data_IF_064663933384
#
_entry.id   IF_064663933384
#
_cell.length_a   1.000
_cell.length_b   1.000
_cell.length_c   1.000
_cell.angle_alpha   90.00
_cell.angle_beta   90.00
_cell.angle_gamma   90.00
#
_symmetry.space_group_name_H-M   'P 1'
#
loop_
_entity.id
_entity.type
_entity.pdbx_description
1 polymer ?
#
# COMPACT_ATOMS: atom_id res chain seq x y z
N UNK A 1 -5.80 0.18 -10.69
CA UNK A 1 -5.69 -0.83 -9.58
C UNK A 1 -7.48 -1.36 -9.70
N UNK A 2 -7.65 -2.85 -9.39
CA UNK A 2 -9.06 -3.15 -8.68
C UNK A 2 -8.94 -2.97 -7.54
N UNK A 3 -10.42 -2.33 -7.05
CA UNK A 3 -10.27 -2.45 -5.50
C UNK A 3 -10.28 -3.53 -5.20
N UNK A 4 -11.40 -4.39 -6.01
CA UNK A 4 -11.61 -6.20 -5.57
C UNK A 4 -10.05 -6.99 -5.22
N UNK A 5 -9.41 -6.58 -6.18
CA UNK A 5 -7.76 -7.23 -6.15
C UNK A 5 -6.86 -7.21 -5.54
N UNK A 6 -7.28 -5.59 -4.76
CA UNK A 6 -6.73 -5.24 -3.60
C UNK A 6 -6.91 -5.43 -2.04
N UNK A 7 -8.80 -5.53 -2.32
CA UNK A 7 -9.23 -6.44 -1.01
C UNK A 7 -8.75 -7.63 -1.21
N UNK A 8 -8.83 -8.52 -1.90
CA UNK A 8 -8.28 -9.79 -2.05
C UNK A 8 -7.04 -9.98 -1.77
N UNK A 9 -5.98 -9.32 -2.28
CA UNK A 9 -4.65 -9.24 -1.21
C UNK A 9 -4.77 -9.29 -0.07
N UNK A 10 -5.31 -7.81 0.62
CA UNK A 10 -5.16 -7.29 1.65
C UNK A 10 -5.56 -8.77 2.79
N UNK A 11 -6.87 -9.46 2.54
CA UNK A 11 -7.40 -10.71 2.48
C UNK A 11 -6.35 -12.02 2.49
N UNK A 12 -5.68 -11.67 1.89
CA UNK A 12 -4.51 -12.90 1.71
C UNK A 12 -5.24 -14.10 0.34
N UNK A 13 -6.31 -13.71 0.02
CA UNK A 13 -6.91 -14.36 -1.08
C UNK A 13 -6.07 -14.67 -2.26
N UNK A 14 -5.41 -13.41 -2.77
CA UNK A 14 -4.48 -13.76 -3.62
C UNK A 14 -3.05 -13.41 -3.33
N UNK A 15 -1.72 -13.59 -3.66
CA UNK A 15 -0.12 -13.14 -3.33
C UNK A 15 0.06 -12.06 -3.97
N UNK A 16 0.92 -11.26 -3.46
CA UNK A 16 1.77 -10.37 -3.90
C UNK A 16 1.88 -9.97 -5.08
N UNK A 17 2.74 -11.52 -5.43
CA UNK A 17 3.01 -11.58 -7.14
C UNK A 17 1.74 -11.23 -8.13
N UNK A 18 0.62 -11.97 -7.39
CA UNK A 18 -0.41 -11.87 -8.98
C UNK A 18 -0.96 -10.22 -8.68
N UNK A 19 -0.96 -9.68 -7.82
CA UNK A 19 -1.46 -7.97 -7.32
C UNK A 19 -0.45 -7.28 -8.05
N UNK A 20 0.95 -7.55 -7.69
CA UNK A 20 2.09 -6.96 -8.29
C UNK A 20 1.49 -6.86 -9.88
N UNK A 21 1.64 -8.26 -10.65
CA UNK A 21 1.01 -7.96 -11.97
C UNK A 21 0.39 -7.28 -12.74
N UNK A 22 -0.95 -7.07 -12.13
CA UNK A 22 -1.70 -6.07 -12.39
C UNK A 22 -1.50 -5.12 -12.10
N UNK A 23 -1.06 -4.51 -11.14
CA UNK A 23 -0.91 -2.79 -10.80
C UNK A 23 1.03 -2.20 -11.42
N UNK A 24 1.97 -3.40 -11.97
CA UNK A 24 2.78 -3.20 -12.49
C UNK A 24 3.24 -1.76 -13.60
N UNK A 25 2.17 -1.85 -14.48
CA UNK A 25 2.22 -0.59 -15.58
C UNK A 25 1.81 0.73 -14.55
N UNK A 26 1.06 0.85 -14.06
CA UNK A 26 0.34 1.78 -13.02
C UNK A 26 1.70 2.96 -12.28
N UNK A 27 2.26 1.70 -11.50
CA UNK A 27 3.36 2.06 -11.12
C UNK A 27 4.81 2.35 -11.38
N UNK A 28 4.76 2.08 -12.56
CA UNK A 28 6.07 2.40 -13.39
C UNK A 28 5.58 3.79 -14.08
N UNK A 29 4.40 3.92 -14.75
CA UNK A 29 4.08 5.21 -15.06
C UNK A 29 4.19 6.30 -14.01
N UNK A 30 3.23 6.06 -12.78
CA UNK A 30 3.79 7.06 -11.65
C UNK A 30 5.49 7.74 -11.36
N UNK A 31 6.50 6.63 -10.83
CA UNK A 31 7.68 6.58 -11.24
C UNK A 31 8.38 7.72 -12.19
N UNK A 32 7.87 6.80 -13.46
CA UNK A 32 8.33 7.61 -14.80
C UNK A 32 8.47 9.04 -14.47
N UNK A 33 6.91 9.18 -14.47
CA UNK A 33 6.45 10.78 -14.22
C UNK A 33 6.90 11.32 -13.19
N UNK A 34 8.03 11.11 -12.34
CA UNK A 34 8.48 11.87 -11.21
C UNK A 34 9.52 12.57 -11.50
N UNK A 35 10.47 11.82 -13.07
CA UNK A 35 11.20 12.20 -13.34
C UNK A 35 10.82 13.30 -14.64
N UNK A 36 9.73 13.63 -14.77
CA UNK A 36 9.11 14.60 -16.05
C UNK A 36 8.98 15.87 -15.66
N UNK A 37 8.96 16.67 -17.21
CA UNK A 37 9.29 18.07 -16.29
C UNK A 37 8.13 18.74 -16.18
N UNK A 38 6.76 18.28 -16.35
CA UNK A 38 5.21 18.41 -15.77
C UNK A 38 4.58 17.66 -14.83
N UNK A 39 5.96 16.35 -14.12
CA UNK A 39 5.37 15.33 -13.47
C UNK A 39 3.96 15.30 -12.80
N UNK A 40 2.68 14.72 -13.25
CA UNK A 40 1.93 14.29 -12.65
C UNK A 40 1.78 12.60 -12.74
N UNK A 41 1.79 11.95 -11.46
CA UNK A 41 1.78 10.80 -11.42
C UNK A 41 0.26 10.48 -11.33
N UNK A 42 -0.63 9.59 -11.46
CA UNK A 42 -2.00 9.05 -11.11
C UNK A 42 -1.92 7.77 -10.43
N UNK A 43 -2.60 7.74 -9.25
CA UNK A 43 -3.19 6.96 -8.78
C UNK A 43 -4.20 6.21 -8.70
N UNK A 44 -4.97 5.83 -9.35
CA UNK A 44 -6.34 5.05 -10.09
C UNK A 44 -6.85 3.42 -9.36
N UNK A 45 -7.47 3.67 -8.54
CA UNK A 45 -8.01 2.85 -7.97
C UNK A 45 -9.72 2.48 -8.77
N UNK A 46 -10.41 1.45 -8.81
CA UNK A 46 -11.56 1.41 -9.26
C UNK A 46 -12.12 1.46 -8.45
N UNK A 47 -13.50 2.64 -8.60
CA UNK A 47 -14.72 2.42 -7.51
C UNK A 47 -15.44 1.20 -6.82
N UNK A 48 -15.51 0.80 -5.55
CA UNK A 48 -15.50 -0.39 -4.79
C UNK A 48 -16.71 -0.04 -4.31
N UNK A 49 -16.80 -1.02 -3.09
CA UNK A 49 -17.47 -0.86 -1.90
C UNK A 49 -16.83 -0.62 -0.90
N UNK A 50 -17.43 0.89 0.21
CA UNK A 50 -16.60 0.92 1.59
C UNK A 50 -15.90 -0.32 1.63
N UNK A 51 -15.02 -0.10 2.76
CA UNK A 51 -14.06 -1.61 2.88
C UNK A 51 -13.48 -0.73 4.21
N UNK A 52 -13.32 -1.10 5.45
CA UNK A 52 -12.75 -0.92 6.62
C UNK A 52 -11.20 -2.09 6.50
N UNK A 53 -10.66 -0.57 6.87
CA UNK A 53 -8.75 -1.46 6.69
C UNK A 53 -8.38 -1.30 8.27
N UNK A 54 -7.79 -3.02 8.21
CA UNK A 54 -7.26 -3.27 10.27
C UNK A 54 -6.17 -3.31 9.71
N UNK A 55 -5.68 -3.63 11.18
CA UNK A 55 -3.89 -3.58 11.08
C UNK A 55 -3.36 -5.19 10.91
N UNK A 56 -4.36 -5.45 10.42
CA UNK A 56 -4.33 -7.29 9.94
C UNK A 56 -3.78 -6.98 8.47
N UNK A 57 -4.79 -5.78 7.59
CA UNK A 57 -4.22 -5.38 6.57
C UNK A 57 -3.24 -4.95 6.17
N UNK A 58 -2.85 -3.91 7.17
CA UNK A 58 -1.63 -3.29 7.22
C UNK A 58 -0.62 -3.72 7.30
N UNK A 59 -0.62 -5.13 8.41
CA UNK A 59 0.85 -6.34 8.46
C UNK A 59 0.53 -7.07 7.25
N UNK A 60 -0.59 -7.72 6.00
CA UNK A 60 0.18 -8.01 4.84
C UNK A 60 0.87 -7.39 4.15
N UNK A 61 0.67 -6.09 3.53
CA UNK A 61 0.95 -5.05 3.02
C UNK A 61 2.64 -5.08 3.25
N UNK A 62 2.77 -4.94 4.45
CA UNK A 62 4.08 -4.65 5.13
C UNK A 62 5.02 -5.87 5.38
N UNK A 63 4.40 -6.88 5.33
CA UNK A 63 4.98 -8.40 5.61
C UNK A 63 5.68 -8.54 3.86
N UNK A 64 4.29 -8.27 2.87
CA UNK A 64 4.62 -8.26 1.59
C UNK A 64 6.21 -7.70 1.33
N UNK A 65 6.27 -6.00 1.46
CA UNK A 65 7.24 -5.83 1.48
C UNK A 65 8.61 -6.34 2.54
N UNK A 66 8.56 -6.53 3.36
CA UNK A 66 9.72 -6.89 4.77
C UNK A 66 10.72 -8.37 3.69
N UNK A 67 9.13 -9.23 2.98
CA UNK A 67 9.53 -10.75 2.58
C UNK A 67 10.20 -10.59 1.22
N UNK A 68 9.79 -9.21 0.37
CA UNK A 68 10.93 -8.44 -0.78
C UNK A 68 10.03 -9.18 -1.76
N UNK A 69 8.36 -9.68 -1.71
CA UNK A 69 7.73 -10.02 -2.23
C UNK A 69 7.21 -9.13 -3.12
N UNK A 70 6.90 -8.09 -2.61
CA UNK A 70 6.63 -6.88 -3.14
C UNK A 70 7.29 -5.44 -3.32
N UNK A 71 7.67 -5.10 -4.07
CA UNK A 71 8.82 -3.84 -4.53
C UNK A 71 8.01 -2.32 -3.54
N UNK A 72 9.34 -1.63 -3.13
CA UNK A 72 9.07 -0.46 -2.54
C UNK A 72 7.57 0.51 -3.02
N UNK A 73 8.33 0.68 -3.72
CA UNK A 73 7.28 1.39 -4.99
C UNK A 73 5.87 0.87 -5.22
N UNK A 74 5.61 -0.33 -5.02
CA UNK A 74 4.37 -0.76 -5.45
C UNK A 74 3.76 -0.76 -4.13
N UNK A 75 4.34 -0.88 -2.81
CA UNK A 75 3.87 -0.64 -1.29
C UNK A 75 3.42 1.11 -0.92
N UNK A 76 4.15 1.93 -1.36
CA UNK A 76 3.83 3.63 -1.77
C UNK A 76 2.85 3.33 -2.18
N UNK A 77 2.99 2.84 -3.72
CA UNK A 77 1.46 3.40 -4.17
C UNK A 77 -0.35 2.79 -3.81
N UNK A 78 0.16 1.51 -3.14
CA UNK A 78 -1.03 0.99 -2.55
C UNK A 78 -1.10 1.30 -1.25
N UNK A 79 -0.67 1.91 -0.60
CA UNK A 79 -0.67 3.34 0.34
C UNK A 79 -1.62 4.36 0.50
N UNK A 80 -0.89 5.05 -0.84
CA UNK A 80 -1.52 6.43 -1.25
C UNK A 80 -2.94 5.74 -1.93
N UNK A 81 -3.08 4.95 -2.50
CA UNK A 81 -4.58 4.38 -3.01
C UNK A 81 -5.78 4.16 -1.75
N UNK A 82 -4.92 3.73 -0.77
CA UNK A 82 -6.00 3.41 0.19
C UNK A 82 -6.25 4.97 0.80
N UNK A 83 -5.07 5.74 1.08
CA UNK A 83 -5.10 6.73 1.82
C UNK A 83 -6.16 8.08 1.04
N UNK A 84 -6.11 8.10 -0.78
CA UNK A 84 -6.72 9.05 -1.26
C UNK A 84 -7.91 8.48 -1.87
N UNK A 85 -8.46 7.06 -1.70
CA UNK A 85 -9.71 6.56 -1.89
C UNK A 85 -10.69 6.92 -0.90
N UNK A 86 -11.70 7.63 -1.31
CA UNK A 86 -12.95 7.41 -0.49
C UNK A 86 -13.26 6.25 0.20
N UNK A 87 -13.44 4.95 -0.76
CA UNK A 87 -13.68 3.67 -0.10
C UNK A 87 -12.96 2.82 0.59
N UNK A 88 -12.31 3.84 1.02
CA UNK A 88 -11.43 3.18 2.33
C UNK A 88 -11.73 3.60 3.78
N UNK A 89 -11.63 3.20 4.67
CA UNK A 89 -11.90 3.94 6.48
C UNK A 89 -11.07 3.09 7.12
N UNK A 90 -10.69 3.49 7.97
CA UNK A 90 -9.22 3.15 8.65
C UNK A 90 -9.59 2.39 9.93
N UNK A 91 -9.66 1.12 10.74
CA UNK A 91 -10.26 0.62 11.90
C UNK A 91 -9.52 1.22 13.03
N UNK A 92 -8.03 1.85 12.44
CA UNK A 92 -6.91 1.89 14.05
C UNK A 92 -6.12 3.49 13.23
N UNK A 93 -6.06 4.29 14.53
CA UNK A 93 -5.28 5.44 13.92
C UNK A 93 -3.59 5.14 13.53
N UNK A 94 -3.13 3.76 14.40
CA UNK A 94 -2.26 3.11 14.00
C UNK A 94 -1.90 2.70 12.45
N UNK A 95 -3.26 2.30 12.40
CA UNK A 95 -3.15 1.56 10.65
C UNK A 95 -3.06 2.93 9.70
N UNK A 96 -3.63 4.24 10.00
CA UNK A 96 -3.70 5.22 9.03
C UNK A 96 -2.20 5.90 9.49
N UNK A 97 -1.48 5.89 10.41
CA UNK A 97 -0.24 6.61 10.58
C UNK A 97 0.82 5.59 10.42
N UNK A 98 0.73 4.03 9.88
CA UNK A 98 1.96 3.14 9.64
C UNK A 98 1.52 3.08 7.91
N UNK A 99 0.50 3.27 7.00
CA UNK A 99 -0.14 3.53 5.85
C UNK A 99 0.83 4.96 5.43
N UNK A 100 0.42 6.26 5.79
CA UNK A 100 0.87 7.12 5.98
C UNK A 100 2.75 7.49 5.86
N UNK A 101 3.22 7.06 6.99
CA UNK A 101 4.43 6.23 6.76
C UNK A 101 5.02 5.75 5.63
N UNK A 102 4.37 4.64 5.50
CA UNK A 102 4.61 4.19 4.13
C UNK A 102 4.31 4.71 2.78
N UNK A 103 3.99 5.61 2.91
CA UNK A 103 3.68 6.41 1.39
C UNK A 103 4.58 7.73 1.14
N UNK A 104 5.24 8.15 2.57
CA UNK A 104 5.79 9.26 2.49
C UNK A 104 7.76 8.87 1.41
N UNK A 105 7.73 9.27 0.16
CA UNK A 105 8.42 9.13 -0.10
C UNK A 105 9.63 9.92 -0.47
N UNK A 106 9.41 10.95 0.60
CA UNK A 106 10.66 11.59 0.89
C UNK A 106 11.91 11.11 1.93
N UNK A 107 11.48 9.97 2.65
CA UNK A 107 12.36 9.52 3.31
C UNK A 107 12.55 7.95 2.37
N UNK A 108 14.06 7.75 3.20
CA UNK A 108 14.44 6.07 2.42
C UNK A 108 13.72 5.16 3.44
N UNK A 109 12.68 4.09 2.75
CA UNK A 109 12.20 2.85 3.95
C UNK A 109 12.74 1.45 3.47
N UNK A 110 13.23 0.93 4.76
CA UNK A 110 14.04 -0.04 4.97
C UNK A 110 13.18 -1.75 5.21
N UNK A 111 13.84 -2.35 5.23
CA UNK A 111 13.22 -3.61 5.62
C UNK A 111 12.70 -3.67 6.99
N UNK A 112 14.06 -2.86 7.88
CA UNK A 112 13.69 -2.66 9.39
C UNK A 112 12.42 -1.96 9.89
N UNK A 113 12.38 -0.74 9.41
CA UNK A 113 11.51 -0.16 8.93
C UNK A 113 9.64 -0.84 8.83
N UNK A 114 9.68 -1.38 8.08
CA UNK A 114 8.91 -2.74 7.83
C UNK A 114 8.72 -3.24 8.81
N UNK A 115 9.18 -4.19 9.61
CA UNK A 115 9.01 -4.87 10.15
C UNK A 115 8.91 -4.15 11.95
N UNK A 116 9.62 -2.76 12.26
CA UNK A 116 9.05 -2.45 13.04
C UNK A 116 7.55 -1.88 12.98
N UNK A 117 7.40 -1.25 11.85
CA UNK A 117 5.81 -1.36 11.67
C UNK A 117 5.05 -1.84 12.07
N UNK A 118 4.76 -3.15 11.68
CA UNK A 118 4.27 -4.25 11.98
C UNK A 118 4.53 -4.76 13.36
N UNK A 119 5.51 -4.74 14.10
CA UNK A 119 5.75 -5.04 15.64
C UNK A 119 4.35 -4.05 16.38
N UNK A 120 4.47 -2.64 15.90
CA UNK A 120 3.57 -1.47 16.79
C UNK A 120 2.31 -1.72 16.45
N UNK A 121 1.93 -2.30 15.24
CA UNK A 121 0.47 -2.81 14.86
C UNK A 121 -0.39 -4.07 15.52
N UNK A 122 0.93 -5.18 15.92
CA UNK A 122 0.15 -6.11 16.80
C UNK A 122 0.33 -5.74 18.18
N UNK A 123 1.12 -4.51 18.75
CA UNK A 123 0.85 -4.75 20.24
C UNK A 123 -0.36 -4.04 20.51
N UNK A 124 -0.86 -4.52 21.99
CA UNK A 124 -2.28 -4.25 22.79
C UNK A 124 -2.13 -2.54 23.11
N UNK A 125 -2.91 -2.09 23.21
CA UNK A 125 -3.03 -0.92 22.93
C UNK A 125 -3.49 -0.81 24.88
#
# INVERSE_FOLDING_TARGET
>A
MLHSSLMSFLNGEISAGALWHEIEAEVMGCLAATFADAGVGHVIITDGPKALVTGQHADVLLRALAEGSLPLDAACYIADAMIMSDCFDFGDERVSEALSYLSDESVPFSRQEAEALRGRLSAPT
#
